data_IF_920277950072
#
_entry.id   IF_920277950072
#
_cell.length_a   1.000
_cell.length_b   1.000
_cell.length_c   1.000
_cell.angle_alpha   90.00
_cell.angle_beta   90.00
_cell.angle_gamma   90.00
#
_symmetry.space_group_name_H-M   'P 1'
#
loop_
_entity.id
_entity.type
_entity.pdbx_description
1 polymer ?
#
# COMPACT_ATOMS: atom_id res chain seq x y z
N UNK A 1 -17.56 -11.15 -6.73
CA UNK A 1 -17.68 -11.06 -5.71
C UNK A 1 -16.62 -10.90 -4.86
N UNK A 2 -16.29 -9.47 -4.33
CA UNK A 2 -14.98 -9.73 -3.60
C UNK A 2 -14.87 -10.21 -2.16
N UNK A 3 -14.17 -10.99 -1.97
CA UNK A 3 -13.65 -11.76 -0.80
C UNK A 3 -12.48 -11.22 0.12
N UNK A 4 -13.02 -9.98 0.70
CA UNK A 4 -11.78 -8.87 1.25
C UNK A 4 -11.31 -9.69 2.23
N UNK A 5 -11.07 -10.78 2.96
CA UNK A 5 -10.45 -11.71 3.54
C UNK A 5 -9.31 -12.22 3.38
N UNK A 6 -9.62 -13.48 1.98
CA UNK A 6 -8.78 -13.27 0.89
C UNK A 6 -8.12 -12.45 0.36
N UNK A 7 -7.90 -11.79 -0.13
CA UNK A 7 -7.26 -10.45 -0.29
C UNK A 7 -6.47 -10.17 0.77
N UNK A 8 -6.59 -9.87 2.06
CA UNK A 8 -5.83 -9.04 3.17
C UNK A 8 -4.62 -10.46 3.34
N UNK A 9 -5.56 -11.64 3.25
CA UNK A 9 -4.53 -12.71 3.58
C UNK A 9 -3.37 -12.93 2.58
N UNK A 10 -4.02 -12.63 1.37
CA UNK A 10 -3.09 -12.88 -0.02
C UNK A 10 -2.21 -12.29 0.31
N UNK A 11 -2.18 -10.86 0.18
CA UNK A 11 -1.76 -9.58 0.45
C UNK A 11 -0.08 -9.82 1.53
N UNK A 12 -1.16 -10.29 2.79
CA UNK A 12 0.06 -10.48 3.87
C UNK A 12 1.18 -11.43 3.39
N UNK A 13 0.78 -12.79 2.78
CA UNK A 13 1.28 -13.96 2.80
C UNK A 13 2.19 -13.01 1.68
N UNK A 14 2.12 -12.61 0.87
CA UNK A 14 2.87 -12.07 -0.84
C UNK A 14 4.15 -11.66 -0.10
N UNK A 15 3.82 -10.23 1.40
CA UNK A 15 4.95 -9.65 2.03
C UNK A 15 5.75 -10.20 2.45
N UNK A 16 5.16 -11.39 3.09
CA UNK A 16 6.15 -12.39 3.97
C UNK A 16 5.70 -12.71 5.55
N UNK A 17 4.50 -12.01 5.92
CA UNK A 17 3.85 -12.59 6.93
C UNK A 17 3.20 -14.02 7.08
N UNK A 18 4.13 -15.68 7.17
CA UNK A 18 3.51 -16.33 7.39
C UNK A 18 3.46 -17.03 8.57
N UNK A 19 3.77 -16.51 9.82
CA UNK A 19 4.35 -16.96 10.99
C UNK A 19 4.25 -16.49 11.84
N UNK A 20 3.98 -16.73 13.34
CA UNK A 20 3.96 -15.70 14.51
C UNK A 20 5.11 -15.29 14.88
N UNK A 21 6.24 -16.01 14.42
CA UNK A 21 7.64 -15.20 14.54
C UNK A 21 8.26 -14.52 14.07
N UNK A 22 7.49 -14.29 12.93
CA UNK A 22 7.83 -12.68 12.12
C UNK A 22 7.05 -11.79 11.83
N UNK A 23 5.94 -12.03 13.13
CA UNK A 23 5.34 -10.58 14.14
C UNK A 23 3.87 -10.89 13.80
N UNK A 24 3.28 -11.61 12.59
CA UNK A 24 1.99 -11.41 12.01
C UNK A 24 2.06 -13.06 11.32
N UNK A 25 0.75 -13.90 11.32
CA UNK A 25 0.54 -15.20 10.34
C UNK A 25 -0.48 -14.66 9.88
N UNK A 26 -0.50 -15.18 8.40
CA UNK A 26 -1.67 -14.37 7.19
C UNK A 26 -2.63 -15.67 7.26
N UNK A 27 -2.66 -16.74 8.14
CA UNK A 27 -3.54 -17.28 8.22
C UNK A 27 -4.09 -17.94 9.51
N UNK A 28 -3.41 -17.28 10.32
CA UNK A 28 -3.96 -17.37 12.19
C UNK A 28 -4.69 -15.64 12.33
N UNK A 29 -4.31 -14.71 11.58
CA UNK A 29 -4.70 -13.80 12.05
C UNK A 29 -6.32 -13.88 12.02
N UNK A 30 -6.35 -12.88 12.86
CA UNK A 30 -8.23 -11.75 12.36
C UNK A 30 -8.32 -11.02 11.22
N UNK A 31 -9.18 -11.30 10.50
CA UNK A 31 -9.48 -10.39 9.57
C UNK A 31 -11.04 -9.68 10.11
N UNK A 32 -11.06 -8.50 10.72
CA UNK A 32 -12.50 -7.53 10.84
C UNK A 32 -12.56 -6.34 9.62
N UNK A 33 -13.67 -6.70 9.18
CA UNK A 33 -14.23 -5.93 8.21
C UNK A 33 -15.40 -5.52 8.17
N UNK A 34 -15.12 -4.16 8.18
CA UNK A 34 -16.00 -2.81 8.84
C UNK A 34 -16.01 -1.85 7.85
N UNK A 35 -16.51 -2.29 6.50
CA UNK A 35 -16.18 -1.47 5.60
C UNK A 35 -17.87 -1.19 4.98
N UNK A 36 -18.69 0.35 5.24
CA UNK A 36 -19.90 0.86 4.51
C UNK A 36 -19.43 1.22 2.84
N UNK A 37 -20.61 1.33 2.43
CA UNK A 37 -21.40 2.43 1.71
C UNK A 37 -20.46 3.72 1.39
N UNK A 38 -20.29 4.66 0.91
CA UNK A 38 -19.71 5.99 0.79
C UNK A 38 -21.27 6.73 0.76
N UNK A 39 -21.10 7.68 2.01
CA UNK A 39 -21.77 8.46 2.07
C UNK A 39 -22.33 9.38 1.07
N UNK A 40 -23.83 9.37 1.20
CA UNK A 40 -24.86 9.64 -0.01
C UNK A 40 -24.56 11.03 -0.27
N UNK A 41 -24.12 11.96 0.87
CA UNK A 41 -23.96 13.80 0.79
C UNK A 41 -22.75 13.83 -0.08
N UNK A 42 -21.73 12.49 0.53
CA UNK A 42 -20.45 13.00 -0.40
C UNK A 42 -20.86 12.31 -1.72
N UNK A 43 -21.14 11.23 -2.18
CA UNK A 43 -21.53 10.56 -3.78
C UNK A 43 -22.16 11.69 -4.49
N UNK A 44 -22.91 12.29 -3.67
CA UNK A 44 -23.84 13.38 -4.74
C UNK A 44 -23.06 14.91 -5.07
N UNK A 45 -22.27 15.25 -4.19
CA UNK A 45 -21.41 16.33 -4.02
C UNK A 45 -20.05 15.75 -5.12
N UNK A 46 -19.46 14.97 -4.98
CA UNK A 46 -18.46 14.13 -6.09
C UNK A 46 -19.23 14.21 -7.32
N UNK A 47 -19.81 13.07 -7.45
CA UNK A 47 -20.65 12.26 -8.55
C UNK A 47 -21.60 11.79 -9.15
N UNK A 48 -22.34 12.67 -8.39
CA UNK A 48 -23.83 12.92 -8.26
C UNK A 48 -24.40 11.70 -8.66
N UNK A 49 -23.92 10.84 -7.56
CA UNK A 49 -24.50 9.41 -7.10
C UNK A 49 -24.18 8.75 -8.76
N UNK A 50 -23.34 8.77 -9.41
CA UNK A 50 -22.84 7.74 -10.67
C UNK A 50 -23.52 8.86 -11.93
N UNK A 51 -24.55 9.76 -11.72
CA UNK A 51 -24.80 10.70 -12.74
C UNK A 51 -24.05 11.96 -13.86
N UNK A 52 -22.92 12.09 -12.62
CA UNK A 52 -21.63 13.44 -13.16
C UNK A 52 -21.56 12.94 -14.55
N UNK A 53 -21.29 13.38 -15.55
CA UNK A 53 -19.97 12.96 -16.47
C UNK A 53 -18.64 13.04 -16.25
N UNK A 54 -17.56 12.89 -16.75
CA UNK A 54 -16.21 12.68 -16.17
C UNK A 54 -15.81 14.39 -16.12
N UNK A 55 -16.06 15.26 -16.78
CA UNK A 55 -15.49 16.84 -16.55
C UNK A 55 -16.09 17.10 -15.76
N UNK A 56 -17.27 16.82 -15.26
CA UNK A 56 -18.17 17.22 -13.85
C UNK A 56 -17.85 16.53 -12.52
N UNK A 57 -17.20 15.97 -12.27
CA UNK A 57 -16.66 15.03 -11.26
C UNK A 57 -15.83 16.32 -10.60
N UNK A 58 -16.45 16.42 -9.31
CA UNK A 58 -15.42 17.32 -8.18
C UNK A 58 -14.60 16.62 -7.55
N UNK A 59 -13.82 17.09 -6.62
CA UNK A 59 -12.71 16.84 -5.75
C UNK A 59 -13.64 15.88 -5.41
N UNK A 60 -12.58 14.67 -4.74
CA UNK A 60 -13.74 13.79 -3.01
C UNK A 60 -13.41 14.48 -1.91
N UNK A 61 -12.26 15.05 -1.49
CA UNK A 61 -11.74 15.82 -0.58
C UNK A 61 -10.75 16.93 -1.13
N UNK A 62 -11.10 17.96 0.37
CA UNK A 62 -9.99 19.51 -0.12
C UNK A 62 -8.06 18.62 -0.12
N UNK A 63 -8.12 19.33 -0.86
CA UNK A 63 -6.33 19.25 -0.56
C UNK A 63 -5.42 20.00 -1.88
N UNK A 64 -4.34 20.14 -1.82
CA UNK A 64 -3.31 20.70 -2.63
C UNK A 64 -2.07 19.51 -2.92
N UNK A 65 -1.84 20.00 -4.83
CA UNK A 65 -1.09 18.91 -4.95
C UNK A 65 -0.14 19.96 -5.30
N UNK A 66 1.48 19.11 -5.09
CA UNK A 66 2.65 19.67 -6.01
C UNK A 66 3.15 18.31 -6.86
N UNK A 67 3.15 18.53 -7.66
CA UNK A 67 4.77 18.00 -8.91
C UNK A 67 5.63 18.65 -8.45
N UNK A 68 6.75 17.80 -8.64
CA UNK A 68 8.36 18.03 -9.28
C UNK A 68 8.80 17.23 -9.83
N UNK A 69 9.64 17.79 -10.60
CA UNK A 69 10.38 17.37 -11.48
C UNK A 69 11.91 17.85 -11.69
N UNK A 70 13.25 17.33 -12.22
CA UNK A 70 14.44 17.56 -12.18
C UNK A 70 15.06 16.50 -12.62
N UNK A 71 16.32 16.55 -13.60
CA UNK A 71 17.06 16.59 -14.70
C UNK A 71 18.38 15.32 -14.34
N UNK A 72 18.25 15.32 -12.79
CA UNK A 72 19.66 15.08 -11.93
C UNK A 72 19.39 13.38 -12.39
N UNK A 73 19.12 12.75 -12.75
CA UNK A 73 18.52 11.23 -12.82
C UNK A 73 17.50 11.26 -14.09
N UNK A 74 18.20 10.02 -14.86
CA UNK A 74 16.96 9.51 -15.74
C UNK A 74 15.35 9.48 -15.65
N UNK A 75 15.63 9.24 -14.51
CA UNK A 75 13.97 9.15 -13.86
C UNK A 75 13.80 10.18 -13.74
N UNK A 76 13.44 11.50 -13.82
CA UNK A 76 13.52 13.05 -13.71
C UNK A 76 13.02 13.12 -12.16
N UNK A 77 14.12 12.18 -11.18
CA UNK A 77 13.70 12.35 -9.73
C UNK A 77 15.18 13.26 -9.21
N UNK A 78 15.15 13.64 -8.04
CA UNK A 78 15.86 14.13 -7.16
C UNK A 78 16.62 13.10 -6.73
N UNK A 79 18.20 13.27 -7.10
CA UNK A 79 19.35 12.22 -7.32
C UNK A 79 19.36 11.58 -5.63
N UNK A 80 19.18 12.31 -4.82
CA UNK A 80 19.43 11.90 -3.48
C UNK A 80 18.01 10.98 -3.50
N UNK A 81 16.72 11.40 -3.44
CA UNK A 81 15.64 10.28 -3.35
C UNK A 81 15.95 9.71 -3.70
N UNK A 82 16.17 9.50 -5.40
CA UNK A 82 16.52 8.05 -6.62
C UNK A 82 17.80 6.75 -5.82
N UNK A 83 18.73 7.74 -4.67
CA UNK A 83 19.72 7.01 -4.02
C UNK A 83 19.19 6.10 -3.38
N UNK A 84 18.72 6.91 -2.41
CA UNK A 84 17.73 5.92 -0.74
C UNK A 84 17.03 5.15 -2.04
N UNK A 85 16.06 5.38 -2.70
CA UNK A 85 15.13 4.05 -3.10
C UNK A 85 15.58 2.88 -4.03
N UNK A 86 16.66 3.28 -4.95
CA UNK A 86 17.55 2.52 -5.46
C UNK A 86 18.10 1.56 -4.94
N UNK A 87 18.71 2.11 -4.10
CA UNK A 87 19.67 1.32 -2.73
C UNK A 87 18.72 0.47 -1.71
N UNK A 88 17.30 0.95 -1.89
CA UNK A 88 16.50 -0.48 -0.93
C UNK A 88 16.10 -1.46 -1.90
N UNK A 89 16.86 -2.34 -3.10
CA UNK A 89 16.36 -3.68 -3.29
C UNK A 89 17.20 -4.62 -2.43
N UNK A 90 16.62 -5.74 -1.67
CA UNK A 90 15.50 -5.19 -0.71
C UNK A 90 16.01 -6.20 0.42
N UNK A 91 15.90 -5.79 1.37
CA UNK A 91 16.42 -6.07 2.99
C UNK A 91 15.16 -6.91 2.94
N UNK A 92 13.72 -7.03 2.45
CA UNK A 92 12.92 -7.99 2.47
C UNK A 92 12.92 -8.84 1.44
N UNK A 93 13.67 -9.18 0.33
CA UNK A 93 14.04 -9.72 -0.40
C UNK A 93 14.94 -10.72 -0.39
N UNK A 94 16.39 -10.13 0.17
CA UNK A 94 17.38 -11.06 1.23
C UNK A 94 17.06 -11.77 2.14
N UNK A 95 15.76 -11.20 2.92
CA UNK A 95 15.38 -11.94 3.78
C UNK A 95 14.87 -12.92 3.71
N UNK A 96 14.21 -13.06 1.86
CA UNK A 96 13.41 -13.88 1.61
C UNK A 96 14.26 -15.11 0.53
N UNK A 97 15.62 -14.86 0.43
CA UNK A 97 16.27 -16.22 0.19
C UNK A 97 17.21 -16.42 1.08
N UNK A 98 16.81 -16.23 2.60
CA UNK A 98 17.76 -16.74 3.21
C UNK A 98 16.73 -17.93 3.91
N UNK A 99 17.48 -19.05 3.77
CA UNK A 99 16.78 -20.17 4.58
C UNK A 99 16.20 -20.20 5.85
N UNK A 100 15.12 -20.56 6.64
CA UNK A 100 14.41 -20.13 7.81
C UNK A 100 14.85 -20.14 9.37
N UNK A 101 15.88 -21.11 9.37
CA UNK A 101 16.66 -20.73 10.64
C UNK A 101 17.26 -19.48 10.96
N UNK A 102 18.09 -18.61 9.85
CA UNK A 102 18.50 -17.63 9.59
C UNK A 102 17.84 -15.97 10.11
N UNK A 103 16.34 -16.59 9.36
CA UNK A 103 15.46 -15.38 9.93
C UNK A 103 15.49 -14.77 11.19
N UNK A 104 16.44 -14.00 11.21
CA UNK A 104 16.19 -13.20 13.08
C UNK A 104 15.22 -12.21 13.05
N UNK A 105 14.83 -12.19 13.90
CA UNK A 105 13.46 -11.29 14.28
C UNK A 105 14.34 -9.69 14.46
N UNK A 106 14.90 -9.30 13.23
CA UNK A 106 14.89 -7.51 13.19
C UNK A 106 13.67 -6.79 13.20
N UNK A 107 13.18 -6.59 14.38
CA UNK A 107 12.01 -5.51 14.80
C UNK A 107 12.57 -4.28 14.17
N UNK A 108 12.03 -4.06 12.92
CA UNK A 108 11.80 -2.41 12.48
C UNK A 108 10.84 -1.92 12.29
N UNK A 109 9.81 -1.43 13.53
CA UNK A 109 8.58 -0.77 12.60
C UNK A 109 9.39 1.14 12.91
N UNK A 110 9.45 1.97 12.28
CA UNK A 110 9.38 3.15 12.44
C UNK A 110 8.53 3.47 11.25
#
# INVERSE_FOLDING_TARGET
MLIYEKIVRSTCRNIGFVSADVGLDADNCKVLVGIEQQSPNIAQGVHGHFTKKLEEIGAGDQGHMLGYTTDETPEFSQKEFTAIYSNQPPLAWWLRLLPSPIRSPVRFWA
#
